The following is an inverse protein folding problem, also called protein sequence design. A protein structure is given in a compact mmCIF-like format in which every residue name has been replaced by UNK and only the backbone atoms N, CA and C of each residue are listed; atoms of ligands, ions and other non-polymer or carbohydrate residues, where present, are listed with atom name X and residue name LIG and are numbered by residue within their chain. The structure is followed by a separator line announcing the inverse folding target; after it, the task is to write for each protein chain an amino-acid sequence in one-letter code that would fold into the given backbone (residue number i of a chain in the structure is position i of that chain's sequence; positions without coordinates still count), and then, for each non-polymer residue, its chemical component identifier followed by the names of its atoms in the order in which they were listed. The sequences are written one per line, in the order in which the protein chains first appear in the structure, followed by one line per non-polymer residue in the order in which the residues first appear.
data_IF_130367665323
#
_entry.id   IF_130367665323
#
_cell.length_a   1.000
_cell.length_b   1.000
_cell.length_c   1.000
_cell.angle_alpha   90.00
_cell.angle_beta   90.00
_cell.angle_gamma   90.00
#
_symmetry.space_group_name_H-M   'P 1'
#
loop_
_entity.id
_entity.type
_entity.pdbx_description
1 polymer ?
#
# COMPACT_ATOMS: atom_id res chain seq x y z
N UNK A 1 -6.16 13.46 6.75
CA UNK A 1 -5.69 12.12 6.18
C UNK A 1 -6.45 11.90 5.01
N UNK A 2 -5.58 11.12 3.98
CA UNK A 2 -6.35 11.07 2.45
C UNK A 2 -6.01 9.54 2.35
N UNK A 3 -7.07 9.23 1.80
CA UNK A 3 -7.05 7.67 1.86
C UNK A 3 -7.75 7.46 0.14
N UNK A 4 -7.42 5.96 -0.42
CA UNK A 4 -8.08 5.11 -1.47
C UNK A 4 -8.34 3.98 -1.42
N UNK A 5 -9.09 3.27 -2.20
CA UNK A 5 -9.44 1.90 -1.96
C UNK A 5 -9.02 1.63 -3.46
N UNK A 6 -8.32 -0.19 -3.81
CA UNK A 6 -8.03 -0.40 -4.46
C UNK A 6 -8.02 -2.14 -4.71
N UNK A 7 -9.16 -2.38 -5.80
CA UNK A 7 -9.32 -3.71 -6.04
C UNK A 7 -7.95 -4.43 -6.52
N UNK A 8 -6.96 -5.16 -6.27
CA UNK A 8 -5.80 -5.82 -6.34
C UNK A 8 -6.51 -6.60 -7.32
N UNK A 9 -5.57 -6.58 -8.96
CA UNK A 9 -5.73 -7.06 -9.98
C UNK A 9 -4.62 -8.02 -10.26
N UNK A 10 -3.71 -7.82 -9.82
CA UNK A 10 -2.53 -9.29 -9.87
C UNK A 10 -2.62 -10.81 -9.39
N UNK A 11 -2.39 -11.61 -10.51
CA UNK A 11 -3.18 -12.86 -10.39
C UNK A 11 -2.74 -13.32 -8.78
N UNK A 12 -1.34 -12.87 -8.99
CA UNK A 12 -0.53 -13.16 -7.35
C UNK A 12 -0.77 -12.48 -6.06
N UNK A 13 -1.70 -11.38 -6.35
CA UNK A 13 -1.84 -10.72 -5.21
C UNK A 13 -0.77 -9.66 -4.60
N UNK A 14 -0.33 -9.07 -3.62
CA UNK A 14 0.96 -8.60 -2.81
C UNK A 14 1.78 -9.80 -2.64
N UNK A 15 2.98 -10.05 -3.10
CA UNK A 15 4.18 -11.52 -3.24
C UNK A 15 4.87 -10.36 -2.87
N UNK A 16 6.08 -10.76 -2.35
CA UNK A 16 7.41 -10.33 -2.41
C UNK A 16 8.18 -9.21 -3.38
N UNK A 17 8.03 -9.41 -4.47
CA UNK A 17 8.68 -8.41 -5.32
C UNK A 17 8.25 -7.70 -5.43
N UNK A 18 6.51 -7.12 -5.56
CA UNK A 18 5.85 -5.60 -5.52
C UNK A 18 5.84 -5.20 -4.54
N UNK A 19 5.71 -5.92 -3.28
CA UNK A 19 5.80 -5.86 -1.88
C UNK A 19 7.11 -5.21 -1.42
N UNK A 20 8.34 -5.58 -1.77
CA UNK A 20 9.57 -5.07 -2.02
C UNK A 20 9.35 -3.76 -2.38
N UNK A 21 9.25 -3.48 -3.55
CA UNK A 21 9.36 -2.29 -3.94
C UNK A 21 8.29 -1.22 -3.51
N UNK A 22 7.30 -1.51 -2.92
CA UNK A 22 6.04 -0.80 -2.87
C UNK A 22 6.81 -0.33 -1.33
N UNK A 23 7.39 -1.05 -0.53
CA UNK A 23 8.20 -0.53 0.47
C UNK A 23 9.37 0.44 0.81
N UNK A 24 10.04 0.22 -0.40
CA UNK A 24 11.15 1.03 -1.28
C UNK A 24 10.46 2.76 -1.29
N UNK A 25 9.66 2.34 -2.33
CA UNK A 25 8.68 3.56 -2.49
C UNK A 25 8.32 4.60 -1.36
N UNK A 26 7.48 4.04 -0.03
CA UNK A 26 7.07 4.44 0.47
C UNK A 26 8.02 5.30 1.47
N UNK A 27 9.24 4.74 1.61
CA UNK A 27 10.50 4.94 2.21
C UNK A 27 11.09 6.44 1.83
N UNK A 28 10.57 6.67 0.35
CA UNK A 28 10.77 8.31 0.02
C UNK A 28 9.96 9.32 0.97
N UNK A 29 8.89 9.00 1.18
CA UNK A 29 7.87 9.82 1.80
C UNK A 29 7.95 10.09 3.39
N UNK A 30 9.07 10.28 4.09
CA UNK A 30 9.90 10.08 5.58
C UNK A 30 8.43 10.67 6.02
N UNK A 31 7.81 11.90 5.60
CA UNK A 31 7.17 12.82 6.64
C UNK A 31 5.38 12.07 6.69
N UNK A 32 5.61 11.20 5.80
CA UNK A 32 3.49 10.62 5.97
C UNK A 32 3.66 8.87 6.43
N UNK A 33 2.85 8.63 7.39
CA UNK A 33 2.87 7.35 7.76
C UNK A 33 1.56 7.05 6.71
N UNK A 34 1.94 5.63 6.05
CA UNK A 34 1.42 5.04 4.90
C UNK A 34 0.78 3.92 5.49
N UNK A 35 -0.69 3.49 5.54
CA UNK A 35 -0.87 2.32 5.98
C UNK A 35 -2.04 1.71 5.35
N UNK A 36 -2.07 0.52 5.27
CA UNK A 36 -2.68 -0.56 4.19
C UNK A 36 -3.57 -1.13 5.03
N UNK A 37 -4.59 -1.62 4.73
CA UNK A 37 -6.06 -2.12 5.83
C UNK A 37 -6.72 -3.23 4.79
N UNK A 38 -6.81 -4.12 5.03
CA UNK A 38 -7.67 -5.42 4.31
C UNK A 38 -8.59 -6.10 5.78
N UNK A 39 -9.26 -6.15 5.35
CA UNK A 39 -10.52 -7.27 6.51
C UNK A 39 -10.12 -6.87 7.66
N UNK A 40 -10.29 -5.31 8.40
CA UNK A 40 -10.12 -4.97 10.00
C UNK A 40 -8.74 -5.25 10.22
N UNK A 41 -7.84 -5.57 9.74
CA UNK A 41 -6.69 -5.63 9.73
C UNK A 41 -5.60 -4.56 8.98
N UNK A 42 -5.01 -3.62 9.60
CA UNK A 42 -4.03 -3.21 9.01
C UNK A 42 -2.20 -3.04 9.47
N UNK A 43 -2.19 -2.49 8.57
CA UNK A 43 -0.33 -2.62 8.27
C UNK A 43 -0.02 -1.49 7.91
N UNK A 44 1.68 -1.10 8.92
CA UNK A 44 2.44 -0.15 8.04
C UNK A 44 3.18 -0.18 6.51
N UNK A 45 2.83 0.40 5.99
CA UNK A 45 4.00 -0.37 4.21
C UNK A 45 5.46 0.03 4.83
N UNK A 46 5.74 0.22 5.51
CA UNK A 46 7.10 0.18 5.77
C UNK A 46 7.82 -1.32 6.67
N UNK A 47 6.83 -2.24 6.65
CA UNK A 47 6.90 -2.98 7.57
C UNK A 47 6.66 -4.32 6.43
N UNK A 48 7.69 -4.87 5.56
CA UNK A 48 7.37 -5.60 4.91
C UNK A 48 6.77 -6.88 5.04
N UNK A 49 7.75 -7.31 6.44
CA UNK A 49 7.14 -9.20 6.70
C UNK A 49 5.66 -9.02 7.10
N UNK A 50 5.08 -7.99 7.28
CA UNK A 50 3.81 -7.55 8.39
C UNK A 50 2.58 -7.47 6.98
N UNK A 51 3.43 -7.18 5.95
CA UNK A 51 2.57 -6.40 4.66
C UNK A 51 2.14 -8.24 4.07
N UNK A 52 3.58 -8.65 3.58
CA UNK A 52 3.53 -10.10 3.64
C UNK A 52 2.42 -11.08 4.18
N UNK A 53 2.44 -11.33 5.30
CA UNK A 53 1.68 -11.80 6.28
C UNK A 53 0.53 -11.43 6.04
N UNK A 54 -0.08 -10.27 5.50
CA UNK A 54 -1.70 -9.97 5.14
C UNK A 54 -2.25 -10.83 4.53
N UNK A 55 -1.50 -11.15 3.44
CA UNK A 55 -2.48 -12.28 2.57
C UNK A 55 -2.70 -12.07 1.89
N UNK A 56 -2.82 -10.37 1.20
CA UNK A 56 -3.75 -9.55 -0.09
C UNK A 56 -3.47 -10.59 -1.36
N UNK A 57 -4.35 -11.33 -1.85
CA UNK A 57 -4.81 -12.08 -3.01
C UNK A 57 -5.66 -11.12 -3.88
N UNK A 58 -5.73 -11.25 -5.70
CA UNK A 58 -6.36 -11.06 -6.49
C UNK A 58 -7.48 -10.89 -5.99
N UNK A 59 -8.73 -9.74 -6.24
CA UNK A 59 -9.66 -9.40 -6.27
C UNK A 59 -10.00 -9.30 -4.76
N UNK A 60 -9.00 -8.80 -3.93
CA UNK A 60 -9.16 -8.40 -2.40
C UNK A 60 -9.00 -6.91 -2.93
N UNK A 61 -10.06 -6.25 -1.33
CA UNK A 61 -10.35 -5.07 -1.63
C UNK A 61 -9.45 -4.26 -0.52
N UNK A 62 -8.39 -3.26 -1.07
CA UNK A 62 -7.54 -2.84 0.26
C UNK A 62 -7.49 -1.17 0.40
N UNK A 63 -7.23 -0.77 1.26
CA UNK A 63 -7.67 0.45 2.00
C UNK A 63 -6.39 1.37 2.42
N UNK A 64 -5.82 2.12 1.13
CA UNK A 64 -4.11 2.50 1.44
C UNK A 64 -4.44 4.07 2.33
N UNK A 65 -4.18 4.55 3.34
CA UNK A 65 -4.50 5.19 3.94
C UNK A 65 -2.49 6.09 4.27
N UNK A 66 -3.21 7.73 4.08
CA UNK A 66 -1.87 8.37 4.05
C UNK A 66 -1.92 9.50 5.13
N UNK A 67 -1.36 9.71 6.11
CA UNK A 67 -1.12 10.69 7.04
C UNK A 67 -0.03 11.46 7.54
N UNK A 68 -0.04 12.77 7.58
CA UNK A 68 0.75 13.93 7.51
C UNK A 68 2.01 14.01 6.64
N UNK A 69 2.87 14.75 6.49
CA UNK A 69 3.47 15.57 5.32
C UNK A 69 2.59 16.07 3.89
N UNK A 70 3.05 16.20 2.80
CA UNK A 70 1.95 16.35 1.67
C UNK A 70 1.08 14.82 1.50
N UNK A 71 -0.10 14.55 1.89
CA UNK A 71 -1.02 13.71 1.99
C UNK A 71 -1.23 13.60 0.72
N UNK A 72 -1.65 14.76 -0.18
CA UNK A 72 -2.43 14.42 -1.54
C UNK A 72 -1.14 14.19 -2.51
N UNK A 73 -0.31 14.65 -2.58
CA UNK A 73 0.73 14.50 -3.50
C UNK A 73 1.48 12.88 -3.02
N UNK A 74 1.40 12.17 -1.75
CA UNK A 74 2.08 10.90 -1.62
C UNK A 74 0.68 10.19 -2.26
N UNK A 75 -0.56 10.53 -1.42
CA UNK A 75 -1.55 9.25 -2.09
C UNK A 75 -1.72 9.33 -3.22
N UNK A 76 -1.91 10.28 -4.08
CA UNK A 76 -1.27 10.23 -5.48
C UNK A 76 -0.48 9.00 -5.92
N UNK A 77 0.73 9.11 -5.40
CA UNK A 77 2.05 8.49 -5.88
C UNK A 77 1.39 6.87 -5.26
N UNK A 78 1.03 7.10 -4.41
CA UNK A 78 1.22 5.61 -3.81
C UNK A 78 -0.13 4.85 -4.65
N UNK A 79 -0.95 5.21 -5.20
CA UNK A 79 -2.20 5.02 -5.86
C UNK A 79 -1.44 4.82 -7.07
N UNK A 80 -1.08 5.87 -8.04
CA UNK A 80 -0.16 5.46 -9.43
C UNK A 80 0.25 4.12 -9.34
N UNK A 81 1.24 3.55 -8.12
CA UNK A 81 2.46 2.22 -7.74
C UNK A 81 1.14 1.45 -8.18
N UNK A 82 0.14 1.37 -7.30
CA UNK A 82 -0.87 -0.01 -7.18
C UNK A 82 -1.34 -0.11 -8.47
N UNK A 83 -1.70 1.06 -9.40
CA UNK A 83 -2.36 0.78 -10.84
C UNK A 83 -1.57 0.42 -11.84
N UNK A 84 -0.01 0.72 -11.46
CA UNK A 84 1.03 0.03 -12.35
C UNK A 84 1.27 -1.14 -12.03
N UNK A 85 1.51 -1.50 -10.86
CA UNK A 85 1.91 -2.90 -10.60
C UNK A 85 1.30 -3.96 -9.68
N UNK A 86 -0.17 -3.52 -9.31
CA UNK A 86 -0.82 -4.74 -8.50
C UNK A 86 -2.44 -4.22 -9.16
#
# INVERSE_FOLDING_TARGET
MKSFDYVITDPVGIHARPAGILVKEVKNYRDSVVTLTRGGKSVNLLKLMALMQLGVKQGDTVTVSVEGGDEEAVCAAIENFFKANL
#
